data_IF_627391762002
#
_entry.id   IF_627391762002
#
_cell.length_a   1.000
_cell.length_b   1.000
_cell.length_c   1.000
_cell.angle_alpha   90.00
_cell.angle_beta   90.00
_cell.angle_gamma   90.00
#
_symmetry.space_group_name_H-M   'P 1'
#
loop_
_entity.id
_entity.type
_entity.pdbx_description
1 polymer ?
#
# COMPACT_ATOMS: atom_id res chain seq x y z
N UNK A 1 14.73 6.62 -36.01
CA UNK A 1 14.49 5.17 -35.08
C UNK A 1 15.49 5.54 -33.61
N UNK A 2 14.00 5.89 -32.62
CA UNK A 2 14.51 6.44 -31.42
C UNK A 2 14.26 5.36 -30.83
N UNK A 3 14.00 4.13 -30.16
CA UNK A 3 14.93 3.28 -29.33
C UNK A 3 14.05 3.64 -28.42
N UNK A 4 13.05 3.26 -27.50
CA UNK A 4 12.58 3.78 -25.98
C UNK A 4 13.34 2.74 -25.27
N UNK A 5 14.01 3.14 -24.51
CA UNK A 5 14.92 2.60 -22.88
C UNK A 5 13.30 2.82 -22.15
N UNK A 6 13.41 1.26 -21.76
CA UNK A 6 12.71 0.84 -20.31
C UNK A 6 13.64 1.79 -19.72
N UNK A 7 13.13 2.36 -18.78
CA UNK A 7 14.05 2.66 -17.85
C UNK A 7 13.83 2.21 -16.32
N UNK A 8 14.62 0.91 -16.32
CA UNK A 8 14.49 0.47 -15.29
C UNK A 8 14.90 1.19 -14.19
N UNK A 9 13.51 1.25 -12.98
CA UNK A 9 14.09 2.22 -11.83
C UNK A 9 15.26 1.81 -11.17
N UNK A 10 15.83 2.32 -9.87
CA UNK A 10 16.84 1.98 -9.74
C UNK A 10 16.39 1.32 -8.05
N UNK A 11 17.54 0.44 -7.49
CA UNK A 11 16.58 -0.19 -5.97
C UNK A 11 16.63 0.74 -5.53
N UNK A 12 17.32 1.82 -4.94
CA UNK A 12 17.06 3.14 -4.44
C UNK A 12 15.24 3.30 -4.83
N UNK A 13 15.75 4.22 -6.11
CA UNK A 13 14.30 4.58 -6.23
C UNK A 13 12.91 4.00 -6.26
N UNK A 14 12.80 2.79 -6.07
CA UNK A 14 11.86 1.68 -5.58
C UNK A 14 11.55 1.63 -4.05
N UNK A 15 12.83 1.62 -3.34
CA UNK A 15 12.92 1.73 -1.63
C UNK A 15 12.25 3.44 -1.35
N UNK A 16 12.59 4.15 -2.40
CA UNK A 16 11.83 5.61 -1.95
C UNK A 16 10.27 5.47 -2.16
N UNK A 17 9.76 5.26 -3.24
CA UNK A 17 8.95 5.09 -3.64
C UNK A 17 7.98 4.22 -2.16
N UNK A 18 8.35 2.96 -2.32
CA UNK A 18 7.74 2.01 -1.03
C UNK A 18 8.00 2.73 0.25
N UNK A 19 9.02 3.47 0.70
CA UNK A 19 9.31 4.22 2.05
C UNK A 19 7.61 5.23 1.86
N UNK A 20 7.57 6.14 1.02
CA UNK A 20 6.91 7.14 0.36
C UNK A 20 4.87 6.49 0.89
N UNK A 21 4.63 5.74 0.17
CA UNK A 21 3.60 4.53 0.27
C UNK A 21 3.47 4.32 1.02
N UNK A 22 4.08 3.85 2.20
CA UNK A 22 3.54 3.16 3.47
C UNK A 22 4.12 3.88 4.45
N UNK A 23 4.08 5.24 4.09
CA UNK A 23 4.02 6.58 5.39
C UNK A 23 2.72 7.25 4.94
N UNK A 24 2.42 7.45 3.87
CA UNK A 24 0.84 7.59 3.51
C UNK A 24 -0.25 6.54 4.02
N UNK A 25 0.10 5.41 3.47
CA UNK A 25 -0.91 4.73 3.86
C UNK A 25 -0.74 4.46 5.68
N UNK A 26 0.26 4.74 6.31
CA UNK A 26 0.48 5.32 7.83
C UNK A 26 -0.38 6.05 8.10
N UNK A 27 -0.04 7.40 7.63
CA UNK A 27 -0.34 8.49 8.53
C UNK A 27 -2.49 8.26 8.31
N UNK A 28 -2.68 7.75 6.95
CA UNK A 28 -4.70 7.53 6.87
C UNK A 28 -4.92 6.64 7.49
N UNK A 29 -4.00 5.32 7.76
CA UNK A 29 -4.66 5.12 9.74
C UNK A 29 -4.48 5.64 10.74
N UNK A 30 -2.98 6.69 10.71
CA UNK A 30 -3.82 7.49 11.85
C UNK A 30 -4.71 8.46 11.91
N UNK A 31 -4.80 9.39 10.98
CA UNK A 31 -5.69 10.18 10.51
C UNK A 31 -7.25 9.57 11.06
N UNK A 32 -7.08 8.60 10.94
CA UNK A 32 -9.15 8.06 11.21
C UNK A 32 -8.75 7.28 12.42
N UNK A 33 -7.75 7.52 12.89
CA UNK A 33 -7.56 7.06 15.14
C UNK A 33 -7.27 8.33 15.53
N UNK A 34 -7.36 9.53 15.28
CA UNK A 34 -7.56 11.02 15.58
C UNK A 34 -5.88 11.02 16.38
N UNK A 35 -4.56 10.55 15.83
CA UNK A 35 -3.22 10.36 15.85
C UNK A 35 -2.82 11.36 15.18
N UNK A 36 -1.39 11.63 15.63
CA UNK A 36 -0.35 12.11 14.60
C UNK A 36 0.14 11.60 13.53
N UNK A 37 0.40 12.37 12.55
CA UNK A 37 1.78 11.70 11.55
C UNK A 37 2.72 11.42 11.87
N UNK A 38 3.39 10.24 11.11
CA UNK A 38 4.74 10.06 11.31
C UNK A 38 5.50 11.05 9.71
N UNK A 39 6.27 11.39 10.38
CA UNK A 39 7.71 12.16 9.68
C UNK A 39 8.63 11.06 9.31
N UNK A 40 9.10 10.38 9.47
CA UNK A 40 10.17 9.37 8.99
C UNK A 40 10.07 7.55 9.25
N UNK A 41 9.35 6.85 8.36
CA UNK A 41 9.17 5.68 8.76
C UNK A 41 10.15 4.57 9.36
N UNK A 42 11.78 5.20 9.34
CA UNK A 42 12.88 4.34 9.19
C UNK A 42 12.98 5.24 10.98
N UNK A 43 12.83 5.56 11.59
CA UNK A 43 13.29 6.59 12.49
C UNK A 43 12.00 6.92 13.53
N UNK A 44 10.64 6.92 13.16
CA UNK A 44 9.47 7.06 14.63
C UNK A 44 9.03 5.61 14.48
N UNK A 45 9.07 4.35 13.92
CA UNK A 45 9.15 3.46 14.41
C UNK A 45 9.82 2.59 15.22
N UNK A 46 11.18 3.15 15.22
CA UNK A 46 12.25 2.70 16.13
C UNK A 46 12.13 2.08 17.62
N UNK A 47 11.25 2.69 18.38
CA UNK A 47 10.84 3.15 19.67
C UNK A 47 9.64 1.96 20.16
N UNK A 48 8.79 1.66 18.92
CA UNK A 48 8.14 0.68 19.22
C UNK A 48 6.75 1.39 19.17
N UNK A 49 6.43 2.03 19.82
CA UNK A 49 5.38 3.28 20.10
C UNK A 49 4.15 3.17 18.89
N UNK A 50 4.74 3.83 18.02
CA UNK A 50 4.04 4.21 17.01
C UNK A 50 3.47 3.05 15.57
N UNK A 51 4.36 2.08 16.43
CA UNK A 51 4.28 0.15 15.64
C UNK A 51 3.29 -0.08 16.23
N UNK A 52 2.88 0.18 17.61
CA UNK A 52 1.90 -0.22 18.41
C UNK A 52 0.45 0.07 18.79
N UNK A 53 0.63 1.57 17.92
CA UNK A 53 -0.52 2.19 17.66
C UNK A 53 -0.86 2.43 15.92
N UNK A 54 -0.16 1.68 15.59
CA UNK A 54 -0.85 1.26 14.39
C UNK A 54 -1.58 -0.13 14.40
N UNK A 55 -0.76 -0.81 15.46
CA UNK A 55 -2.11 -2.35 15.23
C UNK A 55 -3.37 -2.13 16.44
N UNK A 56 -3.35 -0.85 16.93
CA UNK A 56 -4.27 -0.23 18.43
C UNK A 56 -5.56 -0.21 17.35
N UNK A 57 -5.40 0.59 16.21
CA UNK A 57 -6.23 0.92 15.43
C UNK A 57 -6.54 0.18 14.14
N UNK A 58 -5.89 -1.10 14.16
CA UNK A 58 -6.43 -1.74 13.10
C UNK A 58 -6.64 -3.42 13.77
N UNK A 59 -6.01 -3.67 14.90
CA UNK A 59 -7.19 -4.72 15.61
C UNK A 59 -8.17 -4.20 16.54
N UNK A 60 -8.77 -2.79 16.77
CA UNK A 60 -9.91 -1.91 17.58
C UNK A 60 -9.28 -2.44 19.18
N UNK A 61 -8.37 -2.84 19.41
CA UNK A 61 -8.10 -2.55 21.01
C UNK A 61 -7.13 -1.73 21.46
N UNK A 62 -6.89 -1.18 22.55
CA UNK A 62 -5.66 -0.48 23.44
C UNK A 62 -4.58 -1.92 23.50
N UNK A 63 -3.57 -1.47 23.20
CA UNK A 63 -2.07 -2.25 23.19
C UNK A 63 -1.09 -1.19 24.62
N UNK A 64 -0.86 -2.12 25.80
CA UNK A 64 0.30 -1.76 26.69
C UNK A 64 1.57 -1.07 25.93
N UNK A 65 2.26 -0.13 25.99
CA UNK A 65 3.36 0.86 25.57
C UNK A 65 4.28 1.43 26.82
N UNK A 66 5.03 0.77 26.86
CA UNK A 66 6.39 1.27 27.89
C UNK A 66 6.99 2.79 27.47
N UNK A 67 6.99 3.06 28.13
CA UNK A 67 7.25 4.73 28.51
C UNK A 67 9.04 5.04 28.49
N UNK A 68 9.47 4.53 28.74
CA UNK A 68 10.86 4.35 28.61
C UNK A 68 11.81 4.79 27.37
N UNK A 69 12.75 5.25 27.26
CA UNK A 69 13.96 6.45 26.26
C UNK A 69 14.93 5.37 26.03
N UNK A 70 15.16 4.01 26.68
CA UNK A 70 16.20 3.02 26.50
C UNK A 70 16.19 2.11 25.44
N UNK A 71 17.41 1.69 24.85
CA UNK A 71 17.06 0.71 23.64
C UNK A 71 16.29 -0.70 24.29
N UNK A 72 16.35 -1.21 25.69
CA UNK A 72 15.31 -2.33 26.06
C UNK A 72 13.91 -1.92 26.16
N UNK A 73 13.85 -0.41 26.36
CA UNK A 73 12.27 -0.38 26.32
C UNK A 73 11.56 -0.34 24.56
N UNK A 74 12.76 0.06 24.02
CA UNK A 74 12.02 0.09 22.61
C UNK A 74 11.70 -1.27 22.10
N UNK A 75 12.75 -2.32 22.56
CA UNK A 75 13.15 -3.59 21.99
C UNK A 75 11.87 -4.28 22.76
N UNK A 76 10.89 -4.13 23.67
CA UNK A 76 9.79 -4.96 24.80
C UNK A 76 8.26 -3.98 23.87
N UNK A 77 8.83 -3.04 23.53
CA UNK A 77 7.49 -2.30 22.71
C UNK A 77 7.85 -3.05 21.47
N UNK A 78 8.69 -3.04 20.35
CA UNK A 78 8.33 -3.81 19.15
C UNK A 78 8.20 -5.09 19.48
N UNK A 79 9.01 -6.35 20.07
CA UNK A 79 8.62 -7.15 20.11
C UNK A 79 7.34 -7.54 20.63
N UNK A 80 6.58 -6.87 21.31
CA UNK A 80 5.59 -6.99 21.62
C UNK A 80 4.23 -6.58 20.29
N UNK A 81 4.68 -5.59 19.50
CA UNK A 81 4.17 -5.65 18.21
C UNK A 81 4.45 -6.53 17.31
N UNK A 82 5.50 -7.31 17.32
CA UNK A 82 5.76 -8.59 16.53
C UNK A 82 4.88 -9.86 17.36
N UNK A 83 4.27 -10.12 18.31
CA UNK A 83 4.00 -11.34 19.22
C UNK A 83 2.46 -10.69 18.64
N UNK A 84 1.85 -9.81 18.57
CA UNK A 84 0.78 -9.39 18.11
C UNK A 84 0.97 -9.76 16.86
N UNK A 85 1.40 -9.42 16.02
CA UNK A 85 1.15 -10.06 14.55
C UNK A 85 1.35 -11.56 14.20
N UNK A 86 2.13 -11.94 15.20
CA UNK A 86 2.44 -13.69 14.69
C UNK A 86 0.78 -13.87 15.35
N UNK A 87 0.32 -13.86 16.54
CA UNK A 87 -0.86 -13.92 17.03
C UNK A 87 -1.85 -13.66 16.31
N UNK A 88 -1.66 -13.00 15.32
CA UNK A 88 -2.88 -12.38 14.24
C UNK A 88 -2.62 -13.25 12.98
N UNK A 89 -1.09 -14.30 12.61
CA UNK A 89 -1.03 -15.16 11.79
C UNK A 89 -0.48 -14.32 10.40
N UNK A 90 0.24 -13.04 10.69
CA UNK A 90 1.09 -12.51 9.93
C UNK A 90 2.37 -13.06 9.97
N UNK A 91 2.94 -13.86 8.59
CA UNK A 91 4.27 -14.28 8.42
C UNK A 91 5.66 -13.28 9.09
N UNK A 92 6.62 -13.19 9.60
CA UNK A 92 7.39 -12.16 10.27
C UNK A 92 8.54 -13.22 9.13
N UNK A 93 9.04 -13.18 7.97
CA UNK A 93 10.16 -13.85 7.59
C UNK A 93 11.35 -13.05 7.90
N UNK A 94 12.51 -13.77 8.82
CA UNK A 94 13.76 -12.66 9.06
C UNK A 94 13.80 -12.14 9.48
N UNK A 95 12.48 -10.92 10.14
CA UNK A 95 12.36 -10.03 10.90
C UNK A 95 12.34 -9.79 12.20
N UNK A 96 13.38 -9.62 13.05
CA UNK A 96 13.66 -9.57 14.83
C UNK A 96 13.23 -8.19 15.40
N UNK A 97 13.04 -7.83 16.44
CA UNK A 97 13.07 -6.90 17.40
C UNK A 97 14.37 -5.99 16.81
N UNK A 98 15.16 -6.31 16.83
CA UNK A 98 16.87 -5.45 16.93
C UNK A 98 16.49 -5.09 15.21
N UNK A 99 16.04 -5.20 14.89
CA UNK A 99 16.31 -5.18 12.72
C UNK A 99 15.27 -3.56 12.87
N UNK A 100 14.41 -3.77 13.70
CA UNK A 100 13.23 -2.90 14.06
C UNK A 100 13.83 -1.69 14.61
N UNK A 101 14.60 -1.63 16.08
CA UNK A 101 14.99 -0.72 16.79
C UNK A 101 16.13 -0.63 16.29
N UNK A 102 16.87 -0.71 15.55
CA UNK A 102 18.26 -0.23 14.86
C UNK A 102 17.96 0.45 13.55
N UNK A 103 16.99 0.25 13.23
CA UNK A 103 16.60 1.24 11.89
C UNK A 103 16.81 0.79 10.20
N UNK A 104 17.01 -1.08 10.27
CA UNK A 104 17.77 -1.37 9.59
C UNK A 104 16.13 -1.21 8.38
N UNK A 105 16.23 -0.36 7.17
CA UNK A 105 15.35 -0.08 6.10
C UNK A 105 14.21 -1.40 5.43
N UNK A 106 15.22 -1.91 4.68
CA UNK A 106 14.90 -3.11 3.83
C UNK A 106 13.73 -4.21 5.18
N UNK A 107 13.98 -4.49 6.17
CA UNK A 107 13.29 -4.73 7.23
C UNK A 107 12.10 -4.17 7.52
N UNK A 108 12.37 -3.41 8.16
CA UNK A 108 11.33 -1.92 8.20
C UNK A 108 9.64 -2.01 7.21
N UNK A 109 10.37 -1.91 5.51
CA UNK A 109 9.58 -2.28 4.75
C UNK A 109 9.20 -3.34 5.01
N UNK A 110 9.65 -4.64 5.09
CA UNK A 110 9.33 -5.63 5.05
C UNK A 110 8.09 -5.81 5.79
N UNK A 111 8.52 -5.27 7.02
CA UNK A 111 7.87 -5.37 8.20
C UNK A 111 5.74 -4.86 7.67
N UNK A 112 6.20 -3.44 7.51
CA UNK A 112 5.05 -2.78 6.88
C UNK A 112 4.32 -3.23 6.21
N UNK A 113 4.89 -3.69 4.85
CA UNK A 113 4.54 -4.82 3.93
C UNK A 113 3.47 -6.05 4.35
N UNK A 114 4.02 -6.37 5.76
CA UNK A 114 3.26 -7.91 5.89
C UNK A 114 1.61 -6.96 6.78
N UNK A 115 2.13 -5.79 7.60
CA UNK A 115 0.98 -5.56 8.20
C UNK A 115 -0.46 -5.31 6.74
N UNK A 116 0.36 -4.38 6.17
CA UNK A 116 -0.56 -4.21 4.65
C UNK A 116 -1.52 -5.28 4.39
N UNK A 117 -0.68 -6.27 3.86
CA UNK A 117 -0.75 -7.13 3.06
C UNK A 117 -2.05 -8.04 3.73
N UNK A 118 -1.87 -8.56 5.13
CA UNK A 118 -2.52 -9.08 6.49
C UNK A 118 -3.88 -7.96 6.24
N UNK A 119 -3.93 -7.05 7.26
CA UNK A 119 -5.24 -6.74 7.35
C UNK A 119 -6.27 -5.46 5.86
N UNK A 120 -5.07 -4.70 5.07
CA UNK A 120 -6.21 -4.60 3.74
C UNK A 120 -6.23 -5.85 3.15
N UNK A 121 -5.40 -6.31 2.32
CA UNK A 121 -5.30 -7.40 1.60
C UNK A 121 -6.30 -8.79 1.89
N UNK A 122 -5.92 -9.31 2.90
CA UNK A 122 -6.24 -10.32 3.44
C UNK A 122 -7.70 -10.25 3.68
N UNK A 123 -8.17 -9.33 4.94
CA UNK A 123 -9.41 -8.75 5.30
C UNK A 123 -10.91 -8.77 4.07
N UNK A 124 -9.99 -7.86 3.26
CA UNK A 124 -10.87 -7.37 2.17
C UNK A 124 -11.06 -8.68 1.23
N UNK A 125 -10.61 -9.31 1.20
CA UNK A 125 -10.35 -10.71 0.07
C UNK A 125 -11.17 -11.72 0.45
N UNK A 126 -11.06 -11.74 1.77
CA UNK A 126 -12.05 -13.11 2.45
C UNK A 126 -13.01 -13.39 2.31
N UNK A 127 -13.64 -12.27 1.68
CA UNK A 127 -15.42 -12.99 1.06
C UNK A 127 -15.20 -13.31 -0.24
N UNK A 128 -14.07 -13.02 -1.28
CA UNK A 128 -13.67 -12.94 -2.39
C UNK A 128 -12.96 -14.44 -2.45
N UNK A 129 -12.25 -14.81 -1.76
CA UNK A 129 -11.45 -15.97 -1.48
C UNK A 129 -12.12 -17.01 -1.03
N UNK A 130 -13.50 -17.11 0.18
CA UNK A 130 -14.00 -17.88 0.11
C UNK A 130 -14.96 -18.58 -1.36
N UNK A 131 -15.06 -17.42 -2.13
CA UNK A 131 -16.21 -18.16 -3.42
C UNK A 131 -15.52 -18.73 -4.26
N UNK A 132 -13.68 -18.18 -4.21
CA UNK A 132 -12.75 -19.04 -5.20
C UNK A 132 -12.39 -20.08 -4.75
N UNK A 133 -12.26 -20.15 -3.62
CA UNK A 133 -11.32 -21.67 -3.33
C UNK A 133 -9.60 -21.32 -3.28
N UNK A 134 -9.33 -20.57 -3.35
CA UNK A 134 -7.76 -20.07 -3.51
C UNK A 134 -7.41 -19.16 -2.80
N UNK A 135 -5.94 -19.56 -2.12
CA UNK A 135 -5.20 -18.94 -1.01
C UNK A 135 -4.19 -18.07 -1.34
N UNK A 136 -3.89 -17.42 -2.69
CA UNK A 136 -3.32 -16.54 -3.25
C UNK A 136 -3.79 -15.56 -3.41
N UNK A 137 -3.87 -14.64 -2.17
CA UNK A 137 -3.99 -13.18 -2.70
C UNK A 137 -3.65 -12.12 -4.04
N UNK A 138 -2.85 -12.90 -4.35
CA UNK A 138 -2.25 -12.06 -5.35
C UNK A 138 -2.74 -12.18 -6.83
N UNK A 139 -3.26 -14.06 -7.09
CA UNK A 139 -3.76 -14.21 -7.85
C UNK A 139 -5.18 -14.01 -8.75
N UNK A 140 -6.30 -13.73 -6.96
CA UNK A 140 -7.49 -13.56 -6.93
C UNK A 140 -7.52 -12.14 -7.15
N UNK A 141 -6.75 -11.16 -7.10
CA UNK A 141 -6.44 -9.87 -6.96
C UNK A 141 -6.86 -9.77 -8.05
N UNK A 142 -5.49 -10.68 -8.80
CA UNK A 142 -5.62 -10.33 -10.31
C UNK A 142 -6.83 -10.72 -12.04
N UNK A 143 -7.08 -11.91 -10.95
CA UNK A 143 -7.93 -12.55 -11.42
C UNK A 143 -9.26 -11.68 -11.46
N UNK A 144 -9.79 -10.76 -10.33
CA UNK A 144 -10.60 -9.67 -10.16
C UNK A 144 -10.55 -8.30 -11.32
N UNK A 145 -8.97 -8.30 -10.75
CA UNK A 145 -8.85 -6.88 -12.08
C UNK A 145 -9.46 -7.13 -13.36
N UNK A 146 -9.02 -8.65 -13.77
CA UNK A 146 -9.07 -9.07 -14.89
C UNK A 146 -10.46 -9.01 -15.58
N UNK A 147 -11.73 -9.32 -14.74
CA UNK A 147 -12.92 -9.55 -14.74
C UNK A 147 -13.30 -8.09 -15.13
N UNK A 148 -13.15 -7.64 -14.33
CA UNK A 148 -13.53 -6.25 -14.05
C UNK A 148 -13.42 -5.15 -15.00
N UNK A 149 -12.15 -5.17 -15.78
CA UNK A 149 -11.84 -4.78 -17.15
C UNK A 149 -12.17 -5.63 -18.52
N UNK A 150 -12.71 -6.20 -18.42
CA UNK A 150 -12.73 -7.66 -19.64
C UNK A 150 -13.39 -6.73 -20.84
N UNK A 151 -14.43 -5.67 -20.55
CA UNK A 151 -15.08 -5.55 -21.75
C UNK A 151 -14.19 -3.83 -22.05
N UNK A 152 -13.05 -3.53 -21.59
CA UNK A 152 -12.37 -2.25 -21.93
C UNK A 152 -11.60 -3.19 -23.04
N UNK A 153 -11.20 -2.33 -24.23
CA UNK A 153 -10.49 -2.33 -25.23
C UNK A 153 -9.20 -1.96 -24.48
N UNK A 154 -7.56 -2.77 -25.33
CA UNK A 154 -6.34 -2.26 -24.78
C UNK A 154 -6.17 -2.48 -23.74
N UNK A 155 -7.23 -2.81 -22.52
CA UNK A 155 -6.76 -3.16 -20.96
C UNK A 155 -6.78 -4.75 -20.99
N UNK A 156 -5.28 -4.75 -20.78
CA UNK A 156 -4.57 -6.52 -20.64
C UNK A 156 -3.56 -6.15 -19.04
N UNK A 157 -4.19 -6.40 -17.62
CA UNK A 157 -3.60 -7.07 -16.53
C UNK A 157 -3.54 -8.35 -16.48
N UNK A 158 -2.02 -8.22 -16.24
CA UNK A 158 -1.18 -9.95 -16.19
C UNK A 158 -0.58 -9.42 -15.27
N UNK A 159 -0.21 -8.20 -14.36
CA UNK A 159 0.78 -8.02 -13.15
C UNK A 159 0.49 -6.94 -12.45
N UNK A 160 0.89 -6.46 -11.43
CA UNK A 160 0.83 -5.34 -10.36
C UNK A 160 2.32 -4.40 -10.93
N UNK A 161 2.56 -3.98 -11.64
CA UNK A 161 3.78 -3.42 -12.07
C UNK A 161 3.48 -2.98 -13.37
N UNK A 162 4.07 -3.46 -14.51
CA UNK A 162 3.52 -2.49 -15.84
C UNK A 162 2.42 -2.60 -16.56
N UNK A 163 1.28 -3.32 -16.45
CA UNK A 163 -0.12 -3.21 -16.64
C UNK A 163 -0.83 -1.88 -16.25
N UNK A 164 -0.06 -1.34 -15.16
CA UNK A 164 -0.56 -0.46 -14.68
C UNK A 164 -0.41 1.16 -14.88
N UNK A 165 1.13 1.37 -15.54
CA UNK A 165 1.87 1.93 -15.82
C UNK A 165 1.50 2.85 -16.90
N UNK A 166 0.56 2.94 -17.92
CA UNK A 166 0.00 3.85 -18.53
C UNK A 166 -1.62 4.40 -18.06
N UNK A 167 -2.14 4.22 -17.50
CA UNK A 167 -3.10 4.43 -16.49
C UNK A 167 -4.69 3.90 -16.93
N UNK A 168 -4.53 3.47 -17.74
CA UNK A 168 -5.82 3.14 -18.31
C UNK A 168 -6.22 1.62 -17.59
N UNK A 169 -5.74 0.61 -16.83
CA UNK A 169 -6.52 -0.51 -15.79
C UNK A 169 -6.77 0.42 -14.52
N UNK A 170 -6.08 1.66 -14.23
CA UNK A 170 -6.78 2.25 -13.19
C UNK A 170 -8.42 3.20 -13.71
N UNK A 171 -8.10 3.42 -14.49
CA UNK A 171 -9.83 4.20 -15.00
C UNK A 171 -10.51 2.77 -15.34
N UNK A 172 -10.38 2.11 -16.29
CA UNK A 172 -11.19 1.06 -16.66
C UNK A 172 -12.26 -0.10 -15.24
N UNK A 173 -10.93 0.19 -13.61
CA UNK A 173 -11.46 -0.54 -13.13
C UNK A 173 -12.85 0.17 -12.20
N UNK A 174 -12.19 1.48 -12.21
CA UNK A 174 -13.52 2.68 -11.80
C UNK A 174 -14.71 2.74 -12.66
N UNK A 175 -14.10 2.79 -14.10
CA UNK A 175 -15.73 3.01 -14.73
C UNK A 175 -16.56 1.65 -14.60
N UNK A 176 -16.02 0.78 -14.63
CA UNK A 176 -16.43 -1.07 -14.31
C UNK A 176 -17.39 -1.03 -13.48
N UNK A 177 -17.41 -0.37 -12.28
CA UNK A 177 -18.12 -0.44 -11.11
C UNK A 177 -18.94 0.79 -10.97
N UNK A 178 -18.65 2.03 -11.57
CA UNK A 178 -19.71 3.09 -11.57
C UNK A 178 -19.02 4.40 -12.91
N UNK A 179 -19.56 3.55 -13.86
CA UNK A 179 -19.53 4.23 -15.01
C UNK A 179 -20.31 5.77 -15.05
N UNK A 180 -20.94 5.55 -14.59
CA UNK A 180 -21.81 6.94 -13.84
C UNK A 180 -20.71 8.23 -13.89
N UNK A 181 -19.61 8.20 -13.05
CA UNK A 181 -18.43 9.38 -12.49
C UNK A 181 -17.68 9.72 -14.00
N UNK A 182 -17.72 9.12 -15.15
CA UNK A 182 -17.05 9.61 -16.19
C UNK A 182 -17.56 8.67 -17.76
N UNK A 183 -17.34 9.50 -19.06
CA UNK A 183 -17.60 9.04 -20.23
C UNK A 183 -15.84 8.52 -20.48
N UNK A 184 -15.92 6.97 -20.68
CA UNK A 184 -14.93 6.48 -21.40
C UNK A 184 -14.12 7.10 -22.35
N UNK A 185 -14.90 7.59 -23.33
CA UNK A 185 -13.86 8.62 -23.91
C UNK A 185 -12.70 9.67 -23.80
N UNK A 186 -13.28 9.95 -22.45
CA UNK A 186 -12.41 11.22 -21.93
C UNK A 186 -10.98 10.51 -22.04
N UNK A 187 -10.71 9.02 -21.61
CA UNK A 187 -9.65 8.22 -21.31
C UNK A 187 -8.54 7.89 -22.03
N UNK A 188 -9.72 7.71 -23.25
CA UNK A 188 -9.31 7.53 -24.77
C UNK A 188 -8.57 8.71 -25.44
N UNK A 189 -8.86 10.11 -25.19
CA UNK A 189 -8.52 11.11 -26.33
C UNK A 189 -7.39 11.46 -24.99
N UNK A 190 -7.00 11.21 -23.57
CA UNK A 190 -5.65 11.41 -23.14
C UNK A 190 -4.52 10.91 -23.58
N UNK A 191 -3.66 11.46 -24.10
CA UNK A 191 -2.31 10.87 -24.65
C UNK A 191 -1.45 10.43 -24.00
N UNK A 192 -1.44 11.28 -22.30
CA UNK A 192 -0.13 10.74 -22.03
C UNK A 192 -0.66 10.18 -20.41
N UNK A 193 0.17 8.89 -20.30
CA UNK A 193 -0.25 8.02 -19.11
C UNK A 193 -0.24 9.11 -18.11
N UNK A 194 0.80 10.05 -17.36
CA UNK A 194 0.56 10.98 -16.60
C UNK A 194 -1.10 11.09 -16.29
N UNK A 195 -1.66 11.94 -17.84
CA UNK A 195 -2.97 12.20 -17.54
C UNK A 195 -3.90 11.39 -16.87
N UNK A 196 -3.91 10.14 -17.60
CA UNK A 196 -4.74 9.04 -17.60
C UNK A 196 -4.76 8.64 -15.99
N UNK A 197 -3.52 8.70 -15.04
CA UNK A 197 -3.27 8.43 -13.62
C UNK A 197 -3.87 8.93 -13.14
N UNK A 198 -3.08 10.43 -13.11
CA UNK A 198 -3.90 11.90 -12.51
C UNK A 198 -5.31 11.90 -12.22
N UNK A 199 -6.10 11.55 -13.28
CA UNK A 199 -7.32 11.06 -13.61
C UNK A 199 -8.29 10.53 -13.07
N UNK A 200 -7.49 9.03 -12.77
CA UNK A 200 -8.10 7.76 -11.90
C UNK A 200 -7.96 7.94 -10.26
N UNK A 201 -6.76 8.74 -10.17
CA UNK A 201 -6.56 8.98 -8.75
C UNK A 201 -6.75 10.04 -8.10
N UNK A 202 -7.62 10.88 -8.90
CA UNK A 202 -8.14 12.40 -8.22
C UNK A 202 -9.63 11.89 -8.39
N UNK A 203 -9.97 11.08 -9.27
CA UNK A 203 -11.65 10.62 -9.30
C UNK A 203 -11.63 9.53 -7.94
N UNK A 204 -10.65 9.02 -7.53
CA UNK A 204 -11.24 7.72 -6.80
C UNK A 204 -11.04 8.41 -5.46
N UNK A 205 -10.53 9.64 -5.41
CA UNK A 205 -10.45 10.25 -3.94
C UNK A 205 -11.79 11.24 -3.88
N UNK A 206 -11.95 12.12 -4.58
CA UNK A 206 -12.75 12.89 -4.52
C UNK A 206 -14.14 12.17 -4.44
N UNK A 207 -14.58 11.01 -5.15
CA UNK A 207 -15.94 10.11 -5.35
C UNK A 207 -15.90 8.93 -4.88
N UNK A 208 -15.01 8.36 -4.38
CA UNK A 208 -14.75 7.13 -3.13
C UNK A 208 -14.55 7.13 -2.33
N UNK A 209 -13.69 8.38 -1.64
CA UNK A 209 -12.97 8.31 -0.67
C UNK A 209 -12.06 7.44 -0.47
N UNK A 210 -11.12 7.14 -1.52
CA UNK A 210 -9.80 5.83 -1.70
C UNK A 210 -8.84 6.95 -1.75
N UNK A 211 -7.76 6.63 -0.69
CA UNK A 211 -6.61 7.85 -0.32
C UNK A 211 -5.66 7.67 -1.53
N UNK A 212 -5.06 8.73 -2.00
CA UNK A 212 -4.25 8.65 -2.98
C UNK A 212 -2.69 8.47 -2.16
N UNK A 213 -2.53 7.36 -2.17
CA UNK A 213 -1.62 6.42 -1.97
C UNK A 213 -0.34 6.46 -3.19
N UNK A 214 -0.52 6.78 -3.92
CA UNK A 214 0.51 6.19 -5.30
C UNK A 214 0.46 7.83 -6.22
N UNK A 215 1.18 8.32 -6.87
CA UNK A 215 1.69 9.77 -7.52
C UNK A 215 2.19 9.42 -8.79
N UNK A 216 1.28 10.00 -9.44
CA UNK A 216 0.82 9.44 -11.38
C UNK A 216 2.28 9.65 -11.64
N UNK A 217 3.67 10.44 -11.25
CA UNK A 217 4.95 10.05 -12.08
C UNK A 217 5.55 9.16 -10.98
N UNK A 218 5.21 8.82 -10.05
CA UNK A 218 6.28 7.41 -9.60
C UNK A 218 7.31 8.20 -9.14
N UNK A 219 7.37 9.29 -8.87
CA UNK A 219 8.34 10.35 -8.64
C UNK A 219 7.66 11.12 -7.73
N UNK A 220 8.45 12.03 -7.04
CA UNK A 220 8.00 12.91 -5.75
C UNK A 220 7.43 13.93 -5.96
N UNK A 221 6.39 14.50 -5.27
CA UNK A 221 6.20 15.59 -5.09
C UNK A 221 7.01 16.44 -4.73
N UNK A 222 8.14 17.15 -5.13
CA UNK A 222 9.13 17.91 -3.78
C UNK A 222 8.21 19.21 -2.80
N UNK A 223 8.51 19.17 -1.84
CA UNK A 223 7.79 19.90 -0.56
C UNK A 223 6.91 21.12 -0.28
#
# INVERSE_FOLDING_TARGET
MEQGRTQFKSSDEREDVQKKTFSKWINSQFSKAGKPPIQDLFTDLCDGRRLLELLEGLAGHELVKERGFTRVHSLNNVNRALQILQKNNVELVNIGGADIVDGNHKLILGLIWSIILHWQVKDVMKDVMAGLQQTNSEKILLSWVRQSTKDYPHVNVVNFSSSWADGLAFNALIHSHRPELFDWSIVEKQKSAMERLDHAFSKAEQTLGIDRLLDAEGKIPDP
#
